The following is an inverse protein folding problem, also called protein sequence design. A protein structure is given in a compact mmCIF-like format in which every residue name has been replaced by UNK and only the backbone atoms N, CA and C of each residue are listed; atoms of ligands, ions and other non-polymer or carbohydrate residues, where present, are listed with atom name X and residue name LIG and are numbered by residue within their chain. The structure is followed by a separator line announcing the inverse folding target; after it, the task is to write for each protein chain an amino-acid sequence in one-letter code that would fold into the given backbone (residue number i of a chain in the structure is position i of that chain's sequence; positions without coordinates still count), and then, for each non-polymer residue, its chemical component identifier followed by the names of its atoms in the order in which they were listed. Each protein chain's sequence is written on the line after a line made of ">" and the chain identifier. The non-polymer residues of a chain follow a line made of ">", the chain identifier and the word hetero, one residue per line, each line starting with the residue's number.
data_IF_150947832357
#
_entry.id   IF_150947832357
#
_cell.length_a   1.000
_cell.length_b   1.000
_cell.length_c   1.000
_cell.angle_alpha   90.00
_cell.angle_beta   90.00
_cell.angle_gamma   90.00
#
_symmetry.space_group_name_H-M   'P 1'
#
loop_
_entity.id
_entity.type
_entity.pdbx_description
1 polymer ?
#
# COMPACT_ATOMS: atom_id res chain seq x y z
N UNK A 1 14.82 -15.68 15.96
CA UNK A 1 13.83 -16.35 16.56
C UNK A 1 13.40 -17.57 16.55
N UNK A 2 13.91 -18.35 17.47
CA UNK A 2 12.58 -19.79 16.78
C UNK A 2 11.50 -19.39 17.48
N UNK A 3 10.55 -18.86 17.57
CA UNK A 3 9.01 -18.75 17.35
C UNK A 3 8.35 -20.46 18.00
N UNK A 4 8.34 -20.49 18.88
CA UNK A 4 7.33 -21.72 19.19
C UNK A 4 5.83 -21.34 18.85
N UNK A 5 5.40 -21.52 17.94
CA UNK A 5 3.71 -21.38 18.00
C UNK A 5 3.02 -22.40 18.28
N UNK A 6 2.26 -21.69 19.29
CA UNK A 6 1.27 -22.59 20.92
C UNK A 6 0.60 -23.51 20.01
N UNK A 7 0.35 -23.26 18.26
CA UNK A 7 -0.55 -23.98 17.73
C UNK A 7 0.20 -23.77 16.47
N UNK A 8 0.46 -25.40 15.93
CA UNK A 8 0.88 -25.69 14.53
C UNK A 8 -0.40 -24.82 12.99
N UNK A 9 0.50 -23.94 12.39
CA UNK A 9 0.03 -23.39 11.84
C UNK A 9 -0.51 -24.57 10.14
N UNK A 10 -2.07 -24.32 9.49
CA UNK A 10 -2.19 -24.60 8.49
C UNK A 10 -2.08 -24.33 7.20
N UNK A 11 -1.12 -24.72 6.57
CA UNK A 11 -0.63 -23.65 5.09
C UNK A 11 0.63 -22.89 5.32
N UNK A 12 1.06 -21.97 4.42
CA UNK A 12 1.85 -21.05 4.40
C UNK A 12 1.49 -19.66 5.90
N UNK A 13 2.49 -19.04 6.25
CA UNK A 13 2.55 -18.00 6.68
C UNK A 13 2.73 -16.45 6.16
N UNK A 14 2.29 -15.60 6.57
CA UNK A 14 2.46 -14.19 5.90
C UNK A 14 3.25 -13.40 6.80
N UNK A 15 4.47 -12.72 6.74
CA UNK A 15 4.85 -11.21 7.18
C UNK A 15 4.53 -10.44 6.51
N UNK A 16 4.26 -9.69 7.58
CA UNK A 16 3.37 -8.15 7.63
C UNK A 16 3.87 -7.23 8.56
N UNK A 17 4.38 -6.18 8.38
CA UNK A 17 4.81 -5.45 9.65
C UNK A 17 5.06 -5.38 10.95
N UNK A 18 5.78 -6.50 11.13
CA UNK A 18 5.97 -6.73 12.66
C UNK A 18 5.21 -8.25 13.20
N UNK A 19 4.42 -8.76 12.32
CA UNK A 19 3.46 -9.66 12.17
C UNK A 19 3.86 -10.83 11.08
N UNK A 20 3.35 -12.01 11.55
CA UNK A 20 2.93 -13.56 11.43
C UNK A 20 1.65 -13.55 11.02
N UNK A 21 0.85 -13.65 10.01
CA UNK A 21 -0.39 -14.49 9.76
C UNK A 21 -0.20 -15.56 9.13
N UNK A 22 -1.49 -15.99 9.91
CA UNK A 22 -1.32 -17.44 9.68
C UNK A 22 -3.17 -17.93 9.60
N UNK A 23 -3.63 -19.11 9.24
CA UNK A 23 -4.40 -19.93 9.54
C UNK A 23 -4.19 -21.47 10.41
N UNK A 24 -5.00 -21.22 11.97
CA UNK A 24 -5.20 -21.79 12.81
C UNK A 24 -5.53 -23.76 12.50
N UNK A 25 -5.20 -24.45 12.66
CA UNK A 25 -5.46 -25.58 11.93
C UNK A 25 -6.59 -26.47 12.75
N UNK A 26 -6.70 -25.71 14.24
CA UNK A 26 -7.73 -26.21 14.84
C UNK A 26 -9.27 -25.58 14.73
N UNK A 27 -9.68 -24.36 14.47
CA UNK A 27 -10.81 -23.96 13.97
C UNK A 27 -11.21 -22.96 12.64
N UNK A 28 -9.83 -23.15 11.90
CA UNK A 28 -9.69 -22.56 10.10
C UNK A 28 -9.94 -21.27 10.18
N UNK A 29 -9.51 -20.30 11.74
CA UNK A 29 -9.31 -19.08 11.61
C UNK A 29 -8.31 -18.16 10.79
N UNK A 30 -8.04 -16.95 10.63
CA UNK A 30 -7.26 -16.52 10.68
C UNK A 30 -6.77 -15.53 11.94
N UNK A 31 -5.49 -15.91 12.27
CA UNK A 31 -4.95 -15.18 13.51
C UNK A 31 -3.53 -14.20 12.89
N UNK A 32 -3.11 -13.36 13.55
CA UNK A 32 -1.46 -12.87 13.49
C UNK A 32 -0.82 -12.75 14.88
N UNK A 33 0.01 -12.92 14.62
CA UNK A 33 1.21 -13.12 15.77
C UNK A 33 2.29 -12.10 15.75
N UNK A 34 2.35 -10.96 16.63
CA UNK A 34 3.04 -10.06 17.09
C UNK A 34 4.34 -10.74 17.15
N UNK A 35 5.88 -9.94 15.91
CA UNK A 35 6.91 -10.84 16.72
C UNK A 35 7.80 -9.92 17.79
N UNK A 36 7.32 -9.40 17.85
CA UNK A 36 8.10 -8.34 19.83
C UNK A 36 7.63 -9.16 20.61
N UNK A 37 6.70 -9.86 20.88
CA UNK A 37 6.09 -10.29 22.21
C UNK A 37 5.34 -11.38 22.02
N UNK A 38 5.21 -12.04 20.88
CA UNK A 38 4.52 -13.35 20.40
C UNK A 38 3.07 -13.20 20.77
N UNK A 39 2.84 -11.74 21.07
CA UNK A 39 1.03 -11.56 21.17
C UNK A 39 0.14 -12.36 19.71
N UNK A 40 -0.33 -12.98 20.62
CA UNK A 40 -1.82 -13.56 19.03
C UNK A 40 -2.84 -12.83 19.05
N UNK A 41 -3.19 -12.66 18.48
CA UNK A 41 -4.53 -11.58 17.60
C UNK A 41 -5.67 -12.83 16.34
N UNK A 42 -6.78 -12.70 17.12
CA UNK A 42 -7.75 -13.63 16.24
C UNK A 42 -8.25 -11.95 15.55
N UNK A 43 -8.58 -12.66 14.05
CA UNK A 43 -8.73 -11.05 13.03
C UNK A 43 -10.30 -11.60 12.36
N UNK A 44 -10.79 -12.38 13.09
CA UNK A 44 -12.15 -12.56 12.93
C UNK A 44 -12.95 -12.72 11.80
N UNK A 45 -11.71 -13.89 11.59
CA UNK A 45 -12.21 -14.45 9.99
C UNK A 45 -11.89 -15.61 9.95
N UNK A 46 -13.27 -16.39 9.34
CA UNK A 46 -13.71 -17.33 9.20
C UNK A 46 -13.04 -17.82 7.78
N UNK A 47 -11.66 -18.57 7.56
CA UNK A 47 -11.48 -19.13 6.15
C UNK A 47 -11.57 -20.54 5.77
N UNK A 48 -12.14 -20.55 4.27
CA UNK A 48 -12.29 -21.87 3.86
C UNK A 48 -11.32 -23.29 4.72
N UNK A 49 -11.93 -24.22 4.92
CA UNK A 49 -10.92 -25.26 5.21
C UNK A 49 -10.21 -26.23 4.35
N UNK A 50 -8.65 -26.17 4.54
CA UNK A 50 -7.75 -26.33 3.92
C UNK A 50 -7.99 -28.02 3.93
N UNK A 51 -8.16 -28.62 2.45
CA UNK A 51 -8.85 -30.23 2.50
C UNK A 51 -7.50 -30.75 2.22
N UNK A 52 -6.28 -30.31 1.65
CA UNK A 52 -5.14 -30.57 1.14
C UNK A 52 -3.88 -29.70 2.10
N UNK A 53 -2.72 -30.30 2.01
CA UNK A 53 -1.33 -29.69 2.37
C UNK A 53 -1.21 -27.99 1.99
N UNK A 54 -2.07 -28.20 0.38
CA UNK A 54 -1.69 -27.38 -0.52
C UNK A 54 -2.00 -26.11 -1.14
N UNK A 55 -3.60 -26.25 -0.78
CA UNK A 55 -4.49 -25.06 -0.58
C UNK A 55 -3.94 -23.58 0.43
N UNK A 56 -3.26 -22.85 -0.30
CA UNK A 56 -3.17 -21.68 -0.04
C UNK A 56 -4.79 -20.49 0.15
N UNK A 57 -5.48 -20.70 1.53
CA UNK A 57 -6.74 -19.79 1.47
C UNK A 57 -6.76 -18.50 1.85
N UNK A 58 -5.30 -17.71 2.01
CA UNK A 58 -5.00 -16.30 1.73
C UNK A 58 -3.51 -15.92 1.06
N UNK A 59 -3.95 -14.50 0.83
CA UNK A 59 -2.44 -14.08 0.73
C UNK A 59 -2.40 -12.75 1.60
N UNK A 60 -1.10 -12.02 1.32
CA UNK A 60 -0.93 -11.00 1.71
C UNK A 60 0.11 -9.93 0.48
N UNK A 61 -1.02 -8.91 0.22
CA UNK A 61 -0.26 -8.31 -1.24
C UNK A 61 -0.37 -6.80 -0.74
N UNK A 62 0.97 -5.90 -0.72
CA UNK A 62 0.91 -4.79 -0.13
C UNK A 62 0.27 -4.49 1.50
N UNK A 63 -0.53 -3.61 1.53
CA UNK A 63 -1.44 -3.71 2.97
C UNK A 63 -2.70 -4.21 2.64
N UNK A 64 -2.82 -5.02 1.87
CA UNK A 64 -4.32 -5.72 1.92
C UNK A 64 -3.85 -7.76 1.93
N UNK A 65 -5.11 -7.72 2.94
CA UNK A 65 -5.33 -9.34 2.76
C UNK A 65 -6.45 -9.61 2.11
N UNK A 66 -5.50 -11.01 1.25
CA UNK A 66 -6.88 -11.35 0.49
C UNK A 66 -7.20 -12.56 0.54
N UNK A 67 -8.16 -12.80 0.98
CA UNK A 67 -8.83 -14.63 1.68
C UNK A 67 -10.12 -15.36 0.99
N UNK A 68 -10.25 -16.37 0.92
CA UNK A 68 -11.26 -17.28 0.42
C UNK A 68 -11.96 -17.48 2.08
N UNK A 69 -13.39 -17.19 2.40
CA UNK A 69 -14.24 -17.62 3.70
C UNK A 69 -14.83 -18.70 3.42
N UNK A 70 -14.96 -19.42 4.74
CA UNK A 70 -16.06 -20.63 4.51
C UNK A 70 -17.03 -20.92 3.84
N UNK A 71 -17.27 -19.93 2.99
CA UNK A 71 -18.55 -20.05 2.13
C UNK A 71 -17.93 -19.77 0.61
N UNK A 72 -16.58 -20.08 0.65
CA UNK A 72 -15.86 -19.97 -0.53
C UNK A 72 -15.90 -18.44 -1.45
N UNK A 73 -16.04 -17.34 -0.94
CA UNK A 73 -16.34 -16.03 -1.38
C UNK A 73 -14.99 -15.28 -1.42
N UNK A 74 -14.72 -14.50 -2.19
CA UNK A 74 -13.45 -13.87 -2.32
C UNK A 74 -13.62 -12.20 -1.23
N UNK A 75 -12.65 -12.19 -0.54
CA UNK A 75 -12.69 -10.95 0.79
C UNK A 75 -11.35 -10.47 0.30
N UNK A 76 -10.90 -9.13 0.32
CA UNK A 76 -9.72 -8.48 0.83
C UNK A 76 -10.65 -7.52 2.24
N UNK A 77 -9.26 -7.26 2.79
CA UNK A 77 -9.29 -6.49 4.05
C UNK A 77 -8.49 -5.84 4.24
N UNK A 78 -8.51 -4.20 4.26
CA UNK A 78 -7.23 -3.58 4.58
C UNK A 78 -6.35 -3.62 5.46
N UNK A 79 -5.30 -3.68 5.85
CA UNK A 79 -4.36 -4.21 6.90
C UNK A 79 -4.27 -2.70 7.96
N UNK A 80 -4.40 -1.74 7.23
CA UNK A 80 -4.58 -0.51 7.41
C UNK A 80 -6.03 0.20 7.78
N UNK A 81 -6.93 0.23 7.58
CA UNK A 81 -8.46 0.31 7.78
C UNK A 81 -9.09 -0.69 8.86
N UNK A 82 -9.04 -1.74 8.75
CA UNK A 82 -9.84 -3.41 8.60
C UNK A 82 -10.81 -3.20 7.79
N UNK A 83 -10.95 -2.41 7.42
CA UNK A 83 -12.22 -2.32 6.33
C UNK A 83 -12.08 -3.29 5.60
N UNK A 84 -13.18 -4.68 5.51
CA UNK A 84 -13.85 -5.87 4.81
C UNK A 84 -14.64 -5.57 3.27
N UNK A 85 -13.84 -6.25 2.29
CA UNK A 85 -15.06 -5.78 1.10
C UNK A 85 -14.78 -7.01 0.39
N UNK A 86 -16.08 -7.63 -0.10
CA UNK A 86 -16.13 -8.78 -0.31
C UNK A 86 -16.54 -8.69 -1.77
N UNK A 87 -15.52 -9.34 -2.94
CA UNK A 87 -15.17 -9.11 -4.38
C UNK A 87 -15.73 -10.06 -4.75
N UNK A 88 -16.60 -9.41 -6.42
CA UNK A 88 -17.62 -10.73 -7.15
C UNK A 88 -16.97 -11.81 -7.59
N UNK A 89 -16.23 -12.72 -6.81
CA UNK A 89 -15.85 -13.66 -7.16
C UNK A 89 -16.52 -14.64 -5.91
N UNK A 90 -17.09 -15.92 -6.60
CA UNK A 90 -17.49 -16.94 -5.66
C UNK A 90 -17.34 -18.48 -6.27
N UNK A 91 -17.17 -19.10 -4.99
CA UNK A 91 -17.27 -20.65 -5.18
C UNK A 91 -15.47 -21.16 -5.40
N UNK A 92 -14.60 -20.02 -4.98
CA UNK A 92 -13.07 -19.46 -5.23
C UNK A 92 -12.68 -21.14 -4.24
N UNK A 93 -11.59 -21.65 -5.05
CA UNK A 93 -10.79 -22.84 -4.66
C UNK A 93 -9.77 -22.16 -3.73
N UNK A 94 -8.63 -21.78 -4.41
CA UNK A 94 -7.06 -21.44 -4.54
C UNK A 94 -6.98 -20.17 -4.85
N UNK A 95 -6.17 -19.40 -4.07
CA UNK A 95 -5.11 -18.29 -3.69
C UNK A 95 -3.93 -18.90 -4.61
N UNK A 96 -3.31 -17.94 -5.49
CA UNK A 96 -1.72 -17.13 -4.75
C UNK A 96 -1.32 -16.12 -5.43
N UNK A 97 -0.19 -15.62 -4.11
CA UNK A 97 0.53 -14.53 -4.38
C UNK A 97 2.06 -14.25 -4.56
N UNK A 98 2.32 -12.88 -5.88
CA UNK A 98 3.26 -12.67 -6.19
C UNK A 98 4.00 -11.44 -6.14
N UNK A 99 4.34 -10.78 -5.42
CA UNK A 99 4.51 -9.57 -5.47
C UNK A 99 3.38 -8.29 -5.56
N UNK A 100 2.77 -7.74 -6.12
CA UNK A 100 1.75 -7.10 -6.38
C UNK A 100 0.09 -7.69 -7.45
N UNK A 101 1.08 -9.48 -7.68
CA UNK A 101 -0.43 -10.14 -8.15
C UNK A 101 -0.81 -11.02 -7.73
N UNK A 102 -2.02 -11.42 -7.91
CA UNK A 102 -2.83 -12.57 -7.31
C UNK A 102 -3.21 -13.48 -8.29
N UNK A 103 -3.11 -14.62 -8.37
CA UNK A 103 -4.22 -15.62 -9.15
C UNK A 103 -4.80 -16.48 -8.50
N UNK A 104 -5.86 -16.27 -8.67
CA UNK A 104 -7.01 -16.72 -7.95
C UNK A 104 -7.52 -18.31 -9.24
N UNK A 105 -7.75 -19.17 -8.53
CA UNK A 105 -8.03 -20.39 -9.17
C UNK A 105 -9.67 -20.79 -8.83
N UNK A 106 -10.01 -21.10 -9.91
CA UNK A 106 -11.19 -21.65 -9.90
C UNK A 106 -12.28 -21.07 -9.40
N UNK A 107 -12.74 -20.02 -9.60
CA UNK A 107 -14.12 -19.54 -9.94
C UNK A 107 -15.16 -19.82 -10.44
N UNK A 108 -16.53 -20.04 -10.03
CA UNK A 108 -17.42 -20.68 -10.98
C UNK A 108 -18.51 -19.36 -11.64
N UNK A 109 -18.61 -19.47 -13.01
CA UNK A 109 -19.26 -18.83 -13.42
C UNK A 109 -20.36 -19.51 -14.46
N UNK A 110 -21.16 -19.81 -14.45
CA UNK A 110 -22.65 -20.21 -15.01
C UNK A 110 -22.37 -21.85 -15.41
N UNK A 111 -21.56 -22.54 -14.08
CA UNK A 111 -20.96 -23.97 -14.17
C UNK A 111 -19.96 -24.49 -14.85
N UNK A 112 -18.89 -22.95 -15.47
CA UNK A 112 -17.96 -23.16 -16.25
C UNK A 112 -16.58 -22.68 -14.94
N UNK A 113 -15.48 -23.00 -14.80
CA UNK A 113 -14.41 -23.22 -13.66
C UNK A 113 -13.63 -22.07 -14.54
N UNK A 114 -12.84 -20.82 -13.72
CA UNK A 114 -11.91 -20.08 -14.28
C UNK A 114 -10.98 -19.70 -13.81
N UNK A 115 -9.75 -19.80 -13.88
CA UNK A 115 -8.74 -19.23 -13.57
C UNK A 115 -8.51 -17.53 -13.79
N UNK A 116 -8.26 -16.56 -12.64
CA UNK A 116 -8.21 -15.16 -13.19
C UNK A 116 -6.64 -14.82 -12.53
N UNK A 117 -6.15 -13.74 -13.40
CA UNK A 117 -4.86 -12.99 -12.81
C UNK A 117 -4.86 -11.83 -12.51
N UNK A 118 -4.95 -11.54 -11.47
CA UNK A 118 -5.30 -9.95 -11.02
C UNK A 118 -3.75 -8.98 -10.71
N UNK A 119 -4.44 -8.19 -10.39
CA UNK A 119 -2.97 -6.66 -10.25
C UNK A 119 -3.56 -6.39 -8.50
N UNK A 120 -2.87 -6.26 -7.56
CA UNK A 120 -3.69 -5.37 -6.86
C UNK A 120 -2.25 -4.04 -6.97
N UNK A 121 -3.00 -2.76 -7.10
CA UNK A 121 -2.48 -1.72 -6.88
C UNK A 121 -3.38 -0.20 -5.87
N UNK A 122 -2.88 0.01 -4.70
CA UNK A 122 -3.33 0.93 -4.03
C UNK A 122 -4.46 0.33 -3.17
N UNK A 123 -4.78 -1.17 -3.12
CA UNK A 123 -5.67 -2.07 -2.77
C UNK A 123 -7.01 -2.00 -3.89
N UNK A 124 -6.61 -1.80 -4.84
CA UNK A 124 -7.53 -1.54 -6.06
C UNK A 124 -7.33 -2.98 -6.51
N UNK A 125 -8.24 -3.89 -6.95
CA UNK A 125 -8.27 -5.81 -7.73
C UNK A 125 -8.63 -4.82 -9.11
N UNK A 126 -7.46 -5.03 -9.78
CA UNK A 126 -7.69 -5.17 -10.82
C UNK A 126 -7.66 -6.65 -11.87
N UNK A 127 -8.38 -6.91 -12.50
CA UNK A 127 -8.40 -8.32 -13.68
C UNK A 127 -7.94 -8.10 -14.74
N UNK A 128 -6.36 -8.70 -15.15
CA UNK A 128 -5.71 -8.41 -16.38
C UNK A 128 -5.52 -9.41 -17.07
N UNK A 129 -5.73 -10.66 -16.57
CA UNK A 129 -6.17 -12.09 -17.42
C UNK A 129 -6.98 -12.64 -17.33
N UNK A 130 -7.26 -13.89 -17.73
CA UNK A 130 -7.97 -14.89 -17.11
C UNK A 130 -8.06 -16.20 -18.76
N UNK A 131 -8.35 -17.43 -18.04
CA UNK A 131 -8.00 -18.43 -18.60
C UNK A 131 -9.58 -19.50 -18.24
N UNK A 132 -10.44 -20.48 -19.16
CA UNK A 132 -11.39 -20.93 -18.87
C UNK A 132 -10.68 -22.38 -18.49
N UNK A 133 -11.35 -23.27 -17.36
CA UNK A 133 -11.41 -24.29 -16.96
C UNK A 133 -10.93 -24.27 -15.47
N UNK A 134 -10.40 -25.76 -15.11
CA UNK A 134 -9.93 -25.75 -14.08
C UNK A 134 -8.89 -26.66 -13.50
N UNK A 135 -7.85 -25.83 -13.93
CA UNK A 135 -6.50 -26.73 -14.36
C UNK A 135 -5.79 -27.11 -13.16
N UNK A 136 -5.21 -27.74 -12.36
CA UNK A 136 -4.00 -28.29 -11.90
C UNK A 136 -3.35 -27.47 -11.46
N UNK A 137 -3.13 -26.97 -10.43
CA UNK A 137 -1.72 -26.21 -10.34
C UNK A 137 -0.89 -26.71 -9.39
N UNK A 138 0.71 -26.61 -9.64
CA UNK A 138 1.49 -26.75 -8.97
C UNK A 138 1.69 -25.20 -8.11
N UNK A 139 2.90 -25.31 -6.65
CA UNK A 139 3.20 -24.32 -5.94
C UNK A 139 4.36 -23.90 -6.11
N UNK A 140 4.74 -22.98 -6.39
CA UNK A 140 6.11 -22.22 -5.89
C UNK A 140 5.85 -20.83 -5.45
N UNK A 141 6.75 -20.08 -4.86
CA UNK A 141 6.99 -19.14 -4.19
C UNK A 141 7.14 -17.95 -5.44
N UNK A 142 8.04 -18.17 -6.67
CA UNK A 142 8.59 -17.82 -7.65
C UNK A 142 7.91 -17.20 -8.69
N UNK A 143 6.26 -17.21 -7.91
CA UNK A 143 5.32 -16.58 -8.91
C UNK A 143 5.26 -17.11 -10.75
N UNK A 144 5.14 -18.79 -10.72
CA UNK A 144 5.97 -19.46 -11.90
C UNK A 144 4.70 -20.40 -11.78
N UNK A 145 4.00 -20.51 -12.36
CA UNK A 145 2.98 -21.53 -12.05
C UNK A 145 2.92 -22.71 -13.21
N UNK A 146 2.56 -23.95 -13.07
CA UNK A 146 2.20 -25.06 -14.23
C UNK A 146 0.69 -25.60 -14.07
N UNK A 147 0.10 -25.62 -15.52
CA UNK A 147 -1.09 -25.90 -15.35
C UNK A 147 -1.25 -27.39 -16.19
N UNK A 148 -1.07 -28.13 -15.48
CA UNK A 148 -0.85 -29.76 -16.35
C UNK A 148 -2.02 -30.39 -17.04
N UNK A 149 -3.66 -29.93 -16.95
CA UNK A 149 -4.38 -29.99 -17.50
C UNK A 149 -3.96 -29.49 -19.53
N UNK A 150 -3.90 -27.88 -19.04
CA UNK A 150 -3.28 -27.07 -20.58
C UNK A 150 -2.48 -26.92 -21.00
N UNK A 151 -1.42 -27.61 -20.53
CA UNK A 151 0.20 -27.78 -20.75
C UNK A 151 0.65 -26.06 -20.85
N UNK A 152 -0.08 -25.32 -19.81
CA UNK A 152 0.23 -23.79 -20.27
C UNK A 152 0.92 -23.38 -19.33
N UNK A 153 1.69 -22.20 -19.03
CA UNK A 153 2.50 -21.76 -17.82
C UNK A 153 2.20 -20.96 -17.21
N UNK A 154 1.94 -20.18 -16.22
CA UNK A 154 1.75 -18.86 -15.47
C UNK A 154 2.55 -18.08 -14.92
N UNK A 155 2.98 -17.28 -16.01
CA UNK A 155 3.71 -16.13 -15.00
C UNK A 155 3.70 -14.51 -14.59
N UNK A 156 3.42 -14.80 -13.40
CA UNK A 156 3.01 -13.63 -12.41
C UNK A 156 3.82 -12.51 -12.82
N UNK A 157 4.82 -12.77 -12.88
CA UNK A 157 5.79 -11.60 -13.26
C UNK A 157 5.85 -10.59 -14.16
N UNK A 158 5.01 -11.44 -15.49
CA UNK A 158 5.08 -10.79 -17.24
C UNK A 158 3.65 -10.91 -17.43
N UNK A 159 2.61 -11.12 -16.46
CA UNK A 159 1.56 -11.46 -16.52
C UNK A 159 0.95 -11.66 -18.02
N UNK A 160 1.16 -12.90 -17.79
CA UNK A 160 1.00 -14.17 -18.72
C UNK A 160 0.61 -15.38 -18.69
N UNK A 161 -0.03 -16.56 -19.80
CA UNK A 161 -0.41 -17.83 -19.98
C UNK A 161 -0.11 -17.90 -21.64
N UNK A 162 1.47 -18.51 -20.79
CA UNK A 162 2.39 -18.98 -21.98
C UNK A 162 2.19 -20.64 -22.40
N UNK A 163 1.59 -20.98 -23.75
CA UNK A 163 1.76 -22.18 -24.25
C UNK A 163 2.84 -22.75 -23.71
N UNK A 164 3.03 -24.01 -23.12
CA UNK A 164 4.58 -24.13 -22.99
C UNK A 164 4.76 -25.56 -24.21
N UNK A 165 5.20 -25.05 -25.18
CA UNK A 165 5.44 -26.72 -25.71
C UNK A 165 6.55 -27.33 -25.51
N UNK A 166 6.16 -28.26 -24.88
CA UNK A 166 6.72 -29.46 -24.18
C UNK A 166 8.51 -29.49 -24.80
N UNK A 167 9.55 -28.84 -23.90
CA UNK A 167 11.00 -29.26 -23.70
C UNK A 167 10.80 -30.46 -22.86
N UNK A 168 11.00 -32.02 -23.62
CA UNK A 168 10.95 -32.96 -22.28
C UNK A 168 10.55 -33.06 -21.12
N UNK A 169 10.22 -34.61 -21.07
CA UNK A 169 9.17 -35.24 -19.49
C UNK A 169 9.79 -34.94 -18.66
N UNK A 170 11.16 -35.24 -18.49
CA UNK A 170 12.10 -34.82 -17.29
C UNK A 170 12.21 -33.69 -16.79
N UNK A 171 11.56 -32.56 -17.13
CA UNK A 171 11.64 -31.31 -16.72
C UNK A 171 10.51 -30.73 -15.71
N UNK A 172 9.15 -32.20 -15.95
CA UNK A 172 8.09 -32.71 -14.90
C UNK A 172 8.86 -33.17 -13.68
N UNK A 173 9.72 -33.86 -13.37
CA UNK A 173 10.29 -34.37 -12.51
C UNK A 173 11.47 -33.72 -11.54
N UNK A 174 11.65 -32.50 -12.03
CA UNK A 174 12.65 -31.50 -11.68
C UNK A 174 12.38 -30.25 -11.05
N UNK A 175 11.20 -29.87 -11.42
CA UNK A 175 10.29 -29.15 -10.92
C UNK A 175 9.56 -29.24 -9.18
N UNK A 176 8.97 -30.22 -9.13
CA UNK A 176 8.36 -31.16 -8.01
C UNK A 176 9.37 -31.21 -7.10
N UNK A 177 10.82 -31.02 -7.19
CA UNK A 177 12.07 -31.08 -6.11
C UNK A 177 12.29 -29.43 -5.29
N UNK A 178 11.97 -28.67 -5.84
CA UNK A 178 12.12 -27.08 -5.40
C UNK A 178 11.48 -27.01 -4.59
N UNK A 179 10.59 -27.47 -3.87
CA UNK A 179 9.30 -27.61 -2.44
C UNK A 179 9.82 -27.16 -1.01
N UNK A 180 9.68 -25.74 -0.98
CA UNK A 180 9.94 -25.07 0.59
C UNK A 180 10.09 -26.18 1.60
N UNK A 181 11.40 -25.32 2.34
CA UNK A 181 11.44 -25.42 3.91
C UNK A 181 12.30 -23.92 4.58
N UNK A 182 11.88 -23.25 5.02
CA UNK A 182 13.03 -21.73 5.84
C UNK A 182 14.28 -22.09 5.10
N UNK A 183 14.93 -20.85 4.52
CA UNK A 183 16.27 -20.79 3.69
C UNK A 183 17.22 -21.74 3.80
N UNK A 184 17.26 -22.23 2.39
CA UNK A 184 18.60 -23.03 1.57
C UNK A 184 18.44 -24.47 1.82
N UNK A 185 18.03 -24.25 0.59
CA UNK A 185 18.42 -25.82 -0.05
C UNK A 185 17.96 -26.05 -1.38
N UNK A 186 18.21 -25.76 -2.73
CA UNK A 186 18.26 -25.65 -3.70
C UNK A 186 18.75 -26.95 -4.90
N UNK A 187 18.25 -28.30 -4.73
CA UNK A 187 18.98 -29.16 -5.63
C UNK A 187 18.53 -29.28 -7.02
N UNK A 188 19.72 -29.58 -7.58
CA UNK A 188 20.33 -29.83 -9.39
C UNK A 188 19.05 -29.07 -10.11
N UNK A 189 19.46 -28.59 -11.35
CA UNK A 189 18.51 -28.28 -11.87
C UNK A 189 17.50 -27.20 -12.17
N UNK A 190 18.32 -25.46 -11.65
CA UNK A 190 17.26 -24.01 -11.57
C UNK A 190 17.29 -24.19 -12.64
N UNK A 191 15.54 -23.57 -13.32
CA UNK A 191 15.29 -23.25 -14.85
C UNK A 191 15.93 -21.55 -14.95
N UNK A 192 16.98 -21.38 -16.07
CA UNK A 192 17.39 -20.31 -16.02
C UNK A 192 16.99 -18.89 -15.73
N UNK A 193 15.74 -19.21 -15.73
CA UNK A 193 15.05 -17.86 -15.29
C UNK A 193 14.87 -17.61 -13.67
N UNK A 194 14.16 -18.87 -12.79
CA UNK A 194 14.40 -18.97 -11.40
C UNK A 194 14.94 -17.74 -10.43
N UNK A 195 16.72 -17.83 -10.61
CA UNK A 195 17.62 -16.43 -10.54
C UNK A 195 17.01 -15.52 -10.24
N UNK A 196 16.64 -15.18 -11.44
CA UNK A 196 16.46 -13.75 -11.63
C UNK A 196 14.87 -13.67 -11.03
N UNK A 197 14.39 -14.29 -10.98
CA UNK A 197 12.90 -14.07 -10.00
C UNK A 197 13.06 -14.45 -8.48
N UNK A 198 13.71 -15.08 -7.69
CA UNK A 198 14.21 -14.98 -6.73
C UNK A 198 15.16 -13.79 -6.31
N UNK A 199 15.85 -13.39 -7.06
CA UNK A 199 16.70 -12.05 -7.13
C UNK A 199 15.69 -10.79 -6.84
N UNK A 200 14.68 -10.86 -7.28
CA UNK A 200 13.71 -9.98 -7.60
C UNK A 200 12.91 -9.66 -6.93
N UNK A 201 12.05 -11.30 -6.17
CA UNK A 201 11.59 -11.24 -4.91
C UNK A 201 12.26 -10.84 -4.13
N UNK A 202 13.39 -11.07 -3.82
CA UNK A 202 14.77 -10.69 -2.58
C UNK A 202 14.26 -9.05 -2.42
N UNK A 203 14.65 -8.69 -3.68
CA UNK A 203 14.71 -7.53 -4.06
C UNK A 203 13.70 -6.51 -3.27
N UNK A 204 12.21 -7.37 -3.61
CA UNK A 204 10.88 -6.60 -3.11
C UNK A 204 11.01 -6.67 -1.78
N UNK A 205 11.60 -7.44 -1.35
CA UNK A 205 11.10 -8.21 0.43
C UNK A 205 12.03 -7.02 1.36
N UNK A 206 13.26 -7.11 0.58
CA UNK A 206 14.17 -6.07 1.31
C UNK A 206 13.70 -4.54 1.25
N UNK A 207 12.71 -4.32 0.09
CA UNK A 207 11.82 -2.93 -0.04
C UNK A 207 10.88 -2.22 0.86
N UNK A 208 10.34 -3.85 0.66
CA UNK A 208 9.32 -4.00 2.09
C UNK A 208 10.03 -3.83 3.43
N UNK A 209 11.11 -4.57 3.69
CA UNK A 209 11.42 -4.29 5.21
C UNK A 209 11.86 -3.17 5.51
N UNK A 210 12.66 -2.25 4.65
CA UNK A 210 13.17 -1.21 4.71
C UNK A 210 11.39 0.02 5.06
N UNK A 211 10.42 -0.24 4.28
CA UNK A 211 9.45 0.60 4.84
C UNK A 211 8.97 0.54 6.28
N UNK A 212 8.73 -1.04 6.51
CA UNK A 212 8.37 -1.55 7.60
C UNK A 212 9.30 -0.80 8.94
N UNK A 213 10.85 -1.02 8.63
CA UNK A 213 11.51 -0.75 9.48
C UNK A 213 11.27 1.07 10.17
N UNK A 214 10.88 1.85 9.04
CA UNK A 214 10.14 3.12 9.70
C UNK A 214 9.23 3.36 9.82
N UNK A 215 8.66 2.63 10.18
CA UNK A 215 7.02 2.70 11.10
C UNK A 215 7.05 1.90 12.48
N UNK A 216 8.23 1.01 12.75
CA UNK A 216 8.68 0.19 13.99
C UNK A 216 9.63 0.68 14.96
N UNK A 217 10.28 1.83 14.40
CA UNK A 217 10.93 2.44 15.73
C UNK A 217 10.81 3.81 15.83
N UNK A 218 9.54 4.09 16.07
CA UNK A 218 9.21 6.12 16.64
C UNK A 218 9.96 5.36 17.98
N UNK A 219 11.60 6.30 17.91
CA UNK A 219 12.66 6.12 19.43
C UNK A 219 11.10 6.49 20.80
N UNK A 220 11.44 5.91 21.45
CA UNK A 220 10.63 5.85 22.89
C UNK A 220 11.54 6.80 23.55
N UNK A 221 10.69 7.97 24.38
CA UNK A 221 11.06 8.15 25.62
C UNK A 221 9.75 8.99 26.19
N UNK A 222 8.92 8.49 27.13
CA UNK A 222 8.05 8.93 27.72
C UNK A 222 8.11 8.77 29.17
N UNK A 223 8.38 10.06 30.08
CA UNK A 223 7.75 9.70 31.92
C UNK A 223 6.18 10.55 31.86
N UNK A 224 5.55 9.52 32.22
CA UNK A 224 4.16 9.82 33.25
C UNK A 224 4.23 10.90 34.11
N UNK A 225 3.15 11.74 34.23
CA UNK A 225 2.17 11.86 34.65
C UNK A 225 0.99 13.01 34.27
N UNK A 226 0.01 13.47 34.70
CA UNK A 226 -1.02 13.78 34.73
C UNK A 226 -0.37 15.66 34.88
N UNK A 227 -0.49 16.58 34.06
CA UNK A 227 -1.42 17.77 34.09
C UNK A 227 -1.35 19.13 32.95
N UNK A 228 -1.59 19.58 32.45
CA UNK A 228 -1.94 20.87 31.34
C UNK A 228 -0.85 20.24 30.30
N UNK A 229 -1.51 19.90 28.92
CA UNK A 229 -1.28 19.63 27.10
C UNK A 229 -0.59 20.94 26.52
N UNK A 230 -0.72 22.33 27.50
CA UNK A 230 -0.54 23.49 27.04
C UNK A 230 1.08 24.08 27.06
N UNK A 231 1.77 23.68 28.29
CA UNK A 231 3.03 24.41 28.61
C UNK A 231 4.28 22.94 29.18
N UNK A 232 5.00 23.05 27.95
CA UNK A 232 6.52 22.67 28.04
C UNK A 232 6.44 21.29 26.91
N UNK A 233 6.62 21.06 25.81
CA UNK A 233 7.57 20.50 24.98
C UNK A 233 8.57 21.39 24.59
N UNK A 234 10.18 20.92 24.76
CA UNK A 234 11.23 21.51 24.50
C UNK A 234 11.40 20.26 23.77
N UNK A 235 11.84 21.52 22.63
CA UNK A 235 12.16 21.07 20.95
C UNK A 235 13.24 20.13 20.54
N UNK A 236 14.49 19.97 21.15
CA UNK A 236 15.62 19.96 20.97
C UNK A 236 16.43 18.63 20.72
N UNK A 237 15.46 18.05 19.63
CA UNK A 237 16.11 16.87 19.38
C UNK A 237 15.77 16.35 17.72
N UNK A 238 14.69 17.04 17.43
CA UNK A 238 14.41 16.61 15.82
C UNK A 238 15.63 17.84 14.67
N UNK A 239 16.62 18.36 15.42
CA UNK A 239 17.28 19.83 14.61
C UNK A 239 18.12 19.05 13.75
N UNK A 240 18.81 17.70 13.29
CA UNK A 240 19.54 16.93 12.75
C UNK A 240 18.75 16.24 11.49
N UNK A 241 17.97 15.81 11.35
CA UNK A 241 17.93 15.72 9.55
C UNK A 241 17.39 16.44 8.75
N UNK A 242 18.08 17.05 8.00
CA UNK A 242 17.90 17.55 6.60
C UNK A 242 17.07 16.92 5.94
N UNK A 243 15.75 17.12 5.91
CA UNK A 243 14.59 16.49 4.87
C UNK A 243 15.04 17.20 3.52
N UNK A 244 15.80 16.16 3.04
CA UNK A 244 16.19 16.58 1.56
C UNK A 244 15.04 16.29 0.61
N UNK A 245 14.66 16.92 -0.64
CA UNK A 245 13.74 16.76 -1.36
C UNK A 245 13.41 15.35 -1.99
N UNK A 246 14.59 14.66 -2.09
CA UNK A 246 14.83 13.42 -1.89
C UNK A 246 13.62 12.39 -0.95
N UNK A 247 13.46 12.72 -0.03
CA UNK A 247 13.00 12.28 0.93
C UNK A 247 11.69 12.57 1.20
N UNK A 248 11.24 13.79 0.58
CA UNK A 248 9.41 14.79 0.68
C UNK A 248 9.09 13.67 -0.50
N UNK A 249 9.61 13.37 -1.61
CA UNK A 249 9.14 12.79 -2.57
C UNK A 249 8.63 10.97 -2.68
N UNK A 250 9.89 10.19 -1.57
CA UNK A 250 9.48 8.82 -1.18
C UNK A 250 8.48 9.23 -0.57
N UNK A 251 8.26 9.87 0.48
CA UNK A 251 7.05 9.91 1.16
C UNK A 251 5.71 10.02 0.55
N UNK A 252 5.36 11.15 -0.44
CA UNK A 252 4.48 11.01 -0.84
C UNK A 252 4.43 10.41 -1.67
N UNK A 253 5.30 9.39 -2.57
CA UNK A 253 4.59 8.37 -3.22
C UNK A 253 4.15 6.98 -2.14
N UNK A 254 4.77 7.53 -1.45
CA UNK A 254 4.33 6.18 -0.48
C UNK A 254 2.96 6.55 0.47
N UNK A 255 2.66 7.89 0.68
CA UNK A 255 1.49 7.80 1.36
C UNK A 255 0.23 8.23 0.75
N UNK A 256 -0.69 7.33 0.20
CA UNK A 256 -1.71 8.17 -0.58
C UNK A 256 -3.39 8.37 0.52
N UNK A 257 -2.38 8.92 1.83
CA UNK A 257 -3.53 9.06 3.35
C UNK A 257 -3.13 10.25 3.67
N UNK A 258 -3.08 11.62 3.46
CA UNK A 258 -2.89 12.76 4.03
C UNK A 258 -2.95 13.42 5.66
N UNK A 259 -3.84 12.35 6.27
CA UNK A 259 -4.45 11.86 7.50
C UNK A 259 -2.88 11.94 8.54
N UNK A 260 -2.37 10.68 7.84
CA UNK A 260 -1.02 10.57 8.66
C UNK A 260 0.00 11.42 8.33
N UNK A 261 0.41 12.25 7.27
CA UNK A 261 0.70 13.15 7.39
C UNK A 261 0.73 14.36 8.58
N UNK A 262 -0.16 14.56 8.50
CA UNK A 262 -0.85 15.77 9.68
C UNK A 262 -0.07 15.38 11.31
N UNK A 263 0.32 14.01 11.67
CA UNK A 263 1.19 13.60 12.76
C UNK A 263 2.58 13.91 12.47
N UNK A 264 3.29 14.32 11.62
CA UNK A 264 4.25 14.87 11.49
C UNK A 264 4.76 16.15 12.54
N UNK A 265 6.25 16.96 12.85
CA UNK A 265 5.98 17.97 13.18
C UNK A 265 6.30 19.18 12.18
N UNK A 266 5.75 20.57 12.46
CA UNK A 266 5.54 21.52 11.97
C UNK A 266 6.41 21.99 11.02
N UNK A 267 7.89 21.54 11.38
CA UNK A 267 8.54 22.03 10.10
C UNK A 267 7.96 20.93 8.76
N UNK A 268 8.27 19.45 9.43
CA UNK A 268 8.23 18.73 7.99
C UNK A 268 6.50 18.98 7.56
N UNK A 269 5.87 19.06 8.05
CA UNK A 269 4.26 19.55 7.53
C UNK A 269 4.32 20.91 7.01
N UNK A 270 5.20 22.00 6.70
CA UNK A 270 5.52 23.04 5.93
C UNK A 270 6.33 22.50 5.35
N UNK A 271 7.22 21.88 4.86
CA UNK A 271 8.16 21.35 3.85
C UNK A 271 6.78 20.49 2.67
N UNK A 272 6.33 20.02 3.43
CA UNK A 272 5.19 18.93 2.59
C UNK A 272 4.46 19.95 2.06
N UNK A 273 3.64 20.98 2.65
CA UNK A 273 2.94 21.79 2.24
C UNK A 273 3.29 22.68 0.78
N UNK A 274 5.07 23.19 0.84
CA UNK A 274 6.04 24.10 -0.12
C UNK A 274 5.71 22.85 -1.13
N UNK A 275 6.04 21.56 -1.15
CA UNK A 275 5.99 20.09 -1.93
C UNK A 275 4.92 20.19 -3.22
N UNK A 276 3.81 20.07 -2.68
CA UNK A 276 2.14 19.62 -2.20
C UNK A 276 1.59 21.04 -3.14
N UNK A 277 2.23 22.01 -3.09
CA UNK A 277 2.06 23.54 -3.79
C UNK A 277 2.69 23.28 -5.40
N UNK A 278 3.64 22.54 -5.34
CA UNK A 278 4.54 22.81 -6.67
C UNK A 278 3.49 21.77 -7.55
N UNK A 279 2.93 21.18 -7.15
CA UNK A 279 1.87 20.21 -8.09
C UNK A 279 0.23 20.05 -7.03
N UNK A 280 -0.33 21.10 -7.30
CA UNK A 280 -1.69 20.83 -6.49
C UNK A 280 -2.88 19.72 -6.76
N UNK A 281 -2.41 19.51 -7.65
CA UNK A 281 -3.60 18.33 -8.14
C UNK A 281 -3.65 16.88 -7.10
N UNK A 282 -2.16 17.33 -6.69
CA UNK A 282 -1.87 16.14 -5.84
C UNK A 282 -2.68 16.09 -4.29
N UNK A 283 -3.89 17.01 -3.97
CA UNK A 283 -5.04 16.73 -3.19
C UNK A 283 -6.39 16.62 -3.40
N UNK A 284 -6.38 15.85 -5.22
CA UNK A 284 -7.76 15.64 -5.33
C UNK A 284 -7.84 13.78 -4.72
N UNK A 285 -8.71 13.81 -3.94
CA UNK A 285 -8.70 12.45 -2.32
C UNK A 285 -8.12 12.68 -1.53
N UNK A 286 -7.19 13.94 -1.11
CA UNK A 286 -6.09 14.05 0.04
C UNK A 286 -6.90 13.72 1.14
N UNK A 287 -8.09 13.90 1.83
CA UNK A 287 -8.79 13.17 2.92
C UNK A 287 -8.75 14.42 3.91
N UNK A 288 -7.46 15.34 3.62
CA UNK A 288 -6.39 16.17 4.56
C UNK A 288 -7.25 17.84 4.11
N UNK A 289 -8.12 18.39 5.38
CA UNK A 289 -8.46 19.80 5.65
C UNK A 289 -7.22 20.43 5.89
N UNK A 290 -6.12 20.29 6.75
CA UNK A 290 -5.08 20.53 7.12
C UNK A 290 -4.02 20.74 5.85
N UNK A 291 -4.01 19.72 4.56
CA UNK A 291 -3.09 20.49 3.47
C UNK A 291 -3.42 21.11 2.86
N UNK A 292 -5.01 20.79 2.57
CA UNK A 292 -5.82 21.44 1.58
C UNK A 292 -5.66 23.15 1.49
N UNK A 293 -5.65 23.41 2.63
CA UNK A 293 -5.60 24.83 3.96
C UNK A 293 -4.54 25.23 3.36
N UNK A 294 -3.47 24.39 4.35
CA UNK A 294 -1.91 24.87 4.33
C UNK A 294 -1.56 25.09 2.64
N UNK A 295 -2.12 24.19 1.53
CA UNK A 295 -1.30 24.74 0.05
C UNK A 295 -1.76 25.96 -0.74
N UNK A 296 -3.24 26.23 0.09
CA UNK A 296 -4.32 27.16 -0.16
C UNK A 296 -3.52 28.55 -0.11
N UNK A 297 -3.20 28.95 1.35
CA UNK A 297 -2.98 29.54 2.25
C UNK A 297 -1.33 29.78 1.50
N UNK A 298 -0.18 29.12 1.46
CA UNK A 298 0.54 28.97 0.56
C UNK A 298 0.58 29.38 -0.68
N UNK A 299 -0.16 29.35 -1.02
CA UNK A 299 -0.71 29.28 -3.12
C UNK A 299 -0.94 31.50 -2.91
N UNK A 300 -1.63 31.91 -2.20
CA UNK A 300 -2.35 32.94 -1.74
C UNK A 300 -0.86 34.07 -1.48
N UNK A 301 -0.08 33.72 -0.74
CA UNK A 301 0.84 34.53 -0.28
C UNK A 301 2.27 34.37 -0.77
N UNK A 302 2.48 33.34 -1.96
CA UNK A 302 3.59 32.95 -2.56
C UNK A 302 3.42 33.89 -4.24
N UNK A 303 4.25 33.91 -4.50
CA UNK A 303 4.40 34.57 -6.03
C UNK A 303 4.49 33.16 -6.99
N UNK A 304 3.62 32.30 -6.48
CA UNK A 304 3.53 30.59 -7.57
C UNK A 304 2.94 31.41 -8.77
N UNK A 305 3.37 30.35 -10.12
CA UNK A 305 2.52 30.82 -11.29
C UNK A 305 1.15 30.39 -11.14
N UNK A 306 0.45 30.95 -12.15
CA UNK A 306 -1.09 30.81 -12.68
C UNK A 306 -1.44 29.69 -12.47
N UNK A 307 -0.58 28.55 -13.42
CA UNK A 307 -1.19 27.31 -13.23
C UNK A 307 -1.16 26.17 -12.27
N UNK A 308 -0.42 26.58 -11.11
CA UNK A 308 -0.23 26.03 -9.69
C UNK A 308 -1.81 26.60 -9.02
N UNK A 309 -2.21 27.50 -9.10
CA UNK A 309 -3.60 28.43 -8.75
C UNK A 309 -4.72 27.56 -9.50
N UNK A 310 -4.48 27.26 -10.52
CA UNK A 310 -5.70 26.61 -11.57
C UNK A 310 -5.47 25.94 -10.77
N UNK A 311 -4.78 24.67 -11.03
CA UNK A 311 -4.44 23.60 -10.36
C UNK A 311 -5.27 23.34 -8.91
N UNK A 312 -4.72 24.28 -8.39
CA UNK A 312 -5.57 24.22 -6.85
C UNK A 312 -6.95 24.38 -7.01
N UNK A 313 -7.17 25.03 -7.85
CA UNK A 313 -9.40 24.97 -8.09
C UNK A 313 -9.02 24.31 -8.24
N UNK A 314 -8.81 23.30 -9.80
CA UNK A 314 -9.69 21.79 -9.99
C UNK A 314 -9.30 20.99 -9.16
N UNK A 315 -8.61 20.49 -8.03
CA UNK A 315 -8.70 19.79 -6.76
C UNK A 315 -9.69 19.96 -5.99
N UNK A 316 -9.77 21.43 -5.88
CA UNK A 316 -11.03 21.61 -4.63
C UNK A 316 -12.36 21.45 -5.67
N UNK A 317 -12.68 21.42 -6.76
CA UNK A 317 -13.60 20.97 -7.21
C UNK A 317 -14.13 19.59 -7.85
N UNK A 318 -12.90 18.46 -7.79
CA UNK A 318 -12.78 17.69 -8.03
C UNK A 318 -13.22 16.62 -6.46
N UNK A 319 -12.09 17.13 -5.74
CA UNK A 319 -12.65 16.45 -4.30
C UNK A 319 -13.79 16.96 -3.68
N UNK A 320 -14.76 17.44 -4.01
CA UNK A 320 -15.74 18.13 -3.72
C UNK A 320 -15.46 18.85 -2.68
N UNK A 321 -14.77 18.48 -1.37
CA UNK A 321 -14.15 18.71 0.05
C UNK A 321 -15.84 19.28 0.90
N UNK A 322 -16.76 18.43 0.70
CA UNK A 322 -18.18 18.64 1.02
C UNK A 322 -17.82 18.67 2.88
N UNK A 323 -17.20 18.12 3.12
CA UNK A 323 -17.66 17.55 4.58
C UNK A 323 -16.06 18.03 5.37
N UNK A 324 -15.40 19.12 4.51
CA UNK A 324 -13.89 19.83 5.65
C UNK A 324 -14.61 20.77 6.52
N UNK A 325 -14.63 20.75 7.62
CA UNK A 325 -14.80 21.57 9.09
C UNK A 325 -13.91 23.12 8.12
N UNK A 326 -13.52 22.89 7.81
CA UNK A 326 -12.54 24.62 7.53
C UNK A 326 -12.88 24.78 5.73
N UNK A 327 -14.28 24.58 5.22
CA UNK A 327 -14.43 24.52 4.00
C UNK A 327 -14.73 25.99 3.28
N UNK A 328 -15.18 26.72 4.20
CA UNK A 328 -15.52 28.31 4.24
C UNK A 328 -13.74 29.34 3.24
N UNK A 329 -12.63 28.67 4.42
CA UNK A 329 -11.38 29.42 4.26
C UNK A 329 -10.97 28.97 2.71
N UNK A 330 -11.67 27.54 2.78
CA UNK A 330 -10.13 26.98 1.32
C UNK A 330 -11.14 27.46 0.14
N UNK A 331 -12.67 27.58 0.03
CA UNK A 331 -13.43 28.23 -0.67
C UNK A 331 -13.12 29.39 -1.01
N UNK A 332 -12.35 30.91 0.34
CA UNK A 332 -12.13 31.76 0.08
C UNK A 332 -10.67 31.97 -1.15
N UNK A 333 -9.44 31.08 -0.86
CA UNK A 333 -8.31 30.78 -1.70
C UNK A 333 -9.08 30.57 -3.10
N UNK A 334 -9.73 29.55 -3.18
CA UNK A 334 -10.61 29.16 -4.70
C UNK A 334 -11.34 30.47 -5.53
N UNK A 335 -11.86 31.13 -4.35
CA UNK A 335 -12.65 32.60 -5.04
C UNK A 335 -11.53 33.49 -5.37
N UNK A 336 -10.67 34.03 -4.46
CA UNK A 336 -9.24 34.66 -4.78
C UNK A 336 -8.80 34.16 -6.24
N UNK A 337 -8.31 32.53 -6.82
CA UNK A 337 -7.81 32.43 -7.67
C UNK A 337 -8.31 32.55 -8.85
N UNK A 338 -9.63 32.04 -9.00
CA UNK A 338 -10.86 32.43 -10.15
C UNK A 338 -10.60 33.71 -10.89
N UNK A 339 -10.55 35.02 -9.62
CA UNK A 339 -10.63 36.48 -9.70
C UNK A 339 -9.73 36.81 -10.40
N UNK A 340 -8.06 36.04 -10.31
CA UNK A 340 -7.14 36.68 -11.00
C UNK A 340 -7.07 36.10 -12.04
N UNK A 341 -7.06 37.72 -13.07
CA UNK A 341 -7.15 37.37 -14.52
C UNK A 341 -5.64 36.67 -15.14
N UNK A 342 -6.45 35.71 -16.15
CA UNK A 342 -5.86 35.15 -16.76
C UNK A 342 -5.06 35.98 -17.77
N UNK A 343 -3.89 36.01 -17.16
CA UNK A 343 -2.94 36.55 -17.96
C UNK A 343 -2.64 35.63 -19.44
N UNK A 344 -3.48 35.89 -20.16
CA UNK A 344 -3.26 35.34 -21.65
C UNK A 344 -1.43 35.88 -21.85
N UNK A 345 -0.82 34.61 -21.55
CA UNK A 345 0.84 34.26 -22.07
C UNK A 345 0.93 34.36 -23.40
N UNK A 346 1.02 35.71 -24.64
CA UNK A 346 1.81 35.66 -25.55
C UNK A 346 3.45 36.22 -25.20
N UNK A 347 4.11 35.27 -25.40
CA UNK A 347 5.38 35.36 -26.00
C UNK A 347 6.22 34.93 -24.48
N UNK A 348 7.06 34.39 -24.96
CA UNK A 348 8.53 34.05 -24.57
C UNK A 348 9.49 34.76 -23.59
N UNK A 349 10.14 33.82 -22.86
CA UNK A 349 11.77 33.91 -22.61
C UNK A 349 11.65 33.31 -20.96
N UNK A 350 13.03 31.95 -21.78
CA UNK A 350 13.90 31.86 -20.65
C UNK A 350 13.52 31.92 -18.93
N UNK A 351 13.83 30.68 -18.75
CA UNK A 351 14.51 30.05 -17.27
C UNK A 351 15.45 31.81 -16.66
N UNK A 352 14.69 31.72 -15.08
CA UNK A 352 15.67 32.27 -14.19
C UNK A 352 14.99 31.71 -13.09
N UNK A 353 15.63 30.54 -12.82
CA UNK A 353 15.10 30.22 -11.27
C UNK A 353 15.87 31.06 -10.05
N UNK A 354 15.30 31.95 -9.12
CA UNK A 354 16.03 32.50 -8.21
C UNK A 354 15.64 32.11 -6.52
N UNK A 355 15.45 31.57 -6.02
CA UNK A 355 15.68 30.99 -4.71
C UNK A 355 15.78 31.97 -3.84
N UNK A 356 14.75 32.99 -3.02
CA UNK A 356 14.62 33.57 -2.55
C UNK A 356 14.13 32.86 -1.08
N UNK A 357 15.06 33.19 -0.08
CA UNK A 357 14.56 32.43 1.46
C UNK A 357 13.66 33.45 1.90
N UNK A 358 12.25 32.57 1.84
CA UNK A 358 11.12 33.40 3.01
C UNK A 358 11.23 32.93 4.01
N UNK A 359 10.94 34.22 4.95
CA UNK A 359 11.45 33.92 6.02
C UNK A 359 10.05 34.22 6.79
N UNK A 360 9.31 33.18 7.32
CA UNK A 360 7.95 33.46 8.14
C UNK A 360 8.38 33.52 9.34
N UNK A 361 7.87 34.49 10.16
CA UNK A 361 7.76 35.22 11.50
C UNK A 361 6.03 34.67 11.68
N UNK A 362 6.33 34.14 12.77
CA UNK A 362 5.59 33.57 13.79
C UNK A 362 4.30 34.11 13.90
N UNK A 363 3.37 32.63 13.48
CA UNK A 363 2.29 32.34 13.85
C UNK A 363 1.93 32.55 15.27
N UNK A 364 1.23 33.29 15.84
CA UNK A 364 0.58 33.04 16.92
C UNK A 364 -0.18 34.96 17.41
N UNK A 365 -1.17 34.50 17.97
CA UNK A 365 -2.06 36.25 18.74
C UNK A 365 -2.91 37.14 17.59
N UNK A 366 -3.89 36.89 17.49
CA UNK A 366 -4.98 37.89 18.54
C UNK A 366 -6.52 37.19 18.83
N UNK A 367 -6.82 37.24 19.85
CA UNK A 367 -7.77 36.86 20.10
C UNK A 367 -8.63 38.59 20.22
N UNK A 368 -9.71 38.56 18.74
CA UNK A 368 -10.73 39.48 19.68
C UNK A 368 -12.65 39.43 19.25
N UNK A 369 -12.53 38.69 20.95
CA UNK A 369 -14.15 39.13 21.38
C UNK A 369 -14.75 40.29 20.52
N UNK A 370 -15.62 40.39 19.80
CA UNK A 370 -16.99 41.45 20.11
C UNK A 370 -18.48 40.40 19.72
N UNK A 371 -18.97 40.26 20.91
CA UNK A 371 -19.91 41.37 21.02
C UNK A 371 -20.15 42.45 20.64
N UNK A 372 -21.42 42.05 19.40
CA UNK A 372 -22.39 42.78 19.91
C UNK A 372 -23.63 41.73 19.30
#
# INVERSE_FOLDING_TARGET
>A
VVMHFLHKPYGDIYYYKGFLFYQKKSNDKLFKIRLKDGQEFDLDIQVRKCTSKTYQTFVIVQNVLIYIDANLSLWKMSLITNEKVLLPYTKCLKLMGFKDKVLLHQYQKAHTSFVVLCQVTDGIFQELDYMEGAPAFGFNNTGLTYMQSTFRRVDLEYDNFDEIRFLDPDVEKVQFQTYNEVFGAIKNRIPAELPRKEQSYLKYLDEMKKISELFENPKESAPKTSESVLSRISLESIDEISMTDQNIDVIMDCLMNYQILEKFDAKTKQALIQRIAKTPKMLINSQSEYFFEGVGFYLSESKAPQQQKIEFVQAFEEDGCLQYSNREQILQFVTEFKMQPKTNNIDNSKDQQADEEFKVTSFIDTNHLSVV
#
